data_IF_274108004640
#
_entry.id   IF_274108004640
#
_cell.length_a   1.000
_cell.length_b   1.000
_cell.length_c   1.000
_cell.angle_alpha   90.00
_cell.angle_beta   90.00
_cell.angle_gamma   90.00
#
_symmetry.space_group_name_H-M   'P 1'
#
loop_
_entity.id
_entity.type
_entity.pdbx_description
1 polymer ?
#
# COMPACT_ATOMS: atom_id res chain seq x y z
N UNK A 1 -2.11 29.41 6.66
CA UNK A 1 -1.95 28.16 6.05
C UNK A 1 -0.01 28.04 4.94
N UNK A 2 0.07 27.48 5.77
CA UNK A 2 1.01 27.35 4.37
C UNK A 2 0.99 26.47 2.99
N UNK A 3 1.18 27.14 1.85
CA UNK A 3 0.74 26.58 0.93
C UNK A 3 1.34 25.49 0.18
N UNK A 4 2.69 24.97 1.47
CA UNK A 4 2.60 23.58 0.88
C UNK A 4 1.61 22.72 2.05
N UNK A 5 0.92 22.96 2.23
CA UNK A 5 0.13 21.56 3.24
C UNK A 5 -1.35 21.09 2.62
N UNK A 6 -0.57 19.76 1.86
CA UNK A 6 -1.57 19.04 1.88
C UNK A 6 -2.86 18.47 2.54
N UNK A 7 -4.15 19.24 2.97
CA UNK A 7 -5.17 18.91 3.55
C UNK A 7 -5.39 17.85 3.26
N UNK A 8 -6.43 16.55 4.30
CA UNK A 8 -7.56 15.55 3.48
C UNK A 8 -8.43 15.71 2.73
N UNK A 9 -9.02 16.87 2.74
CA UNK A 9 -10.00 17.28 1.22
C UNK A 9 -9.40 17.54 0.35
N UNK A 10 -7.89 17.96 -0.13
CA UNK A 10 -7.26 17.87 -1.27
C UNK A 10 -6.92 16.55 -1.67
N UNK A 11 -6.52 15.69 -0.72
CA UNK A 11 -6.12 14.32 -0.93
C UNK A 11 -7.37 13.31 -1.64
N UNK A 12 -8.73 13.37 -0.33
CA UNK A 12 -9.20 12.76 -0.55
C UNK A 12 -10.75 13.04 -1.38
N UNK A 13 -11.14 14.74 -1.47
CA UNK A 13 -12.28 15.37 -1.53
C UNK A 13 -13.12 15.56 -0.93
N UNK A 14 -13.86 16.35 -0.56
CA UNK A 14 -15.05 16.84 0.25
C UNK A 14 -16.71 16.64 -0.33
N UNK A 15 -17.66 15.59 0.40
CA UNK A 15 -18.20 15.58 -0.29
C UNK A 15 -19.66 16.85 -0.13
N UNK A 16 -19.06 17.52 1.25
CA UNK A 16 -19.68 19.37 1.18
C UNK A 16 -19.26 19.92 0.50
N UNK A 17 -18.16 20.18 -0.42
CA UNK A 17 -17.38 21.26 -1.54
C UNK A 17 -16.74 20.64 -2.83
N UNK A 18 -17.91 20.86 -3.80
CA UNK A 18 -17.30 20.29 -5.02
C UNK A 18 -16.47 21.15 -5.85
N UNK A 19 -15.64 21.59 -4.82
CA UNK A 19 -13.97 22.23 -5.51
C UNK A 19 -13.10 21.24 -5.35
N UNK A 20 -13.42 20.60 -4.15
CA UNK A 20 -12.14 19.20 -3.84
C UNK A 20 -12.79 18.04 -4.25
N UNK A 21 -12.23 17.98 -5.95
CA UNK A 21 -12.52 16.11 -5.90
C UNK A 21 -11.62 15.14 -5.47
N UNK A 22 -10.83 15.23 -4.93
CA UNK A 22 -9.54 14.79 -4.42
C UNK A 22 -8.90 13.97 -5.92
N UNK A 23 -7.80 13.14 -5.18
CA UNK A 23 -7.26 11.93 -5.98
C UNK A 23 -7.61 10.68 -6.32
N UNK A 24 -7.47 9.96 -7.22
CA UNK A 24 -7.97 8.88 -7.46
C UNK A 24 -7.29 7.63 -6.93
N UNK A 25 -6.90 7.91 -5.42
CA UNK A 25 -6.43 7.06 -4.56
C UNK A 25 -7.64 6.15 -3.80
N UNK A 26 -8.26 6.49 -3.30
CA UNK A 26 -9.62 6.04 -2.25
C UNK A 26 -9.65 4.22 -3.13
N UNK A 27 -10.10 3.37 -2.66
CA UNK A 27 -11.10 2.16 -3.44
C UNK A 27 -12.25 2.04 -2.58
N UNK A 28 -12.95 1.24 -2.97
CA UNK A 28 -14.09 1.02 -2.27
C UNK A 28 -13.55 -0.88 -2.58
N UNK A 29 -14.30 -1.50 -1.07
CA UNK A 29 -13.77 -2.79 -0.83
C UNK A 29 -15.45 -2.93 -1.15
N UNK A 30 -15.63 -4.26 -2.34
CA UNK A 30 -16.71 -4.84 -2.19
C UNK A 30 -17.79 -5.34 -0.76
N UNK A 31 -18.75 -5.41 -0.43
CA UNK A 31 -19.35 -6.38 0.55
C UNK A 31 -19.29 -7.50 0.77
N UNK A 32 -18.91 -7.87 -0.11
CA UNK A 32 -18.55 -9.69 0.41
C UNK A 32 -17.43 -9.75 0.26
N UNK A 33 -16.14 -8.89 0.24
CA UNK A 33 -15.50 -8.97 0.87
C UNK A 33 -15.31 -8.46 2.40
N UNK A 34 -15.83 -7.56 2.99
CA UNK A 34 -16.29 -7.44 4.07
C UNK A 34 -16.71 -8.12 4.94
N UNK A 35 -16.99 -8.87 4.46
CA UNK A 35 -17.78 -10.57 5.10
C UNK A 35 -16.64 -10.95 4.99
N UNK A 36 -15.78 -11.84 4.19
CA UNK A 36 -14.48 -12.40 4.67
C UNK A 36 -13.65 -12.40 5.19
N UNK A 37 -13.29 -10.82 5.41
CA UNK A 37 -12.45 -10.06 6.19
C UNK A 37 -13.19 -9.97 7.89
N UNK A 38 -14.11 -10.22 8.28
CA UNK A 38 -15.26 -10.62 9.56
C UNK A 38 -14.73 -12.01 9.58
N UNK A 39 -14.91 -12.90 8.54
CA UNK A 39 -14.94 -14.31 8.76
C UNK A 39 -13.37 -14.60 9.38
N UNK A 40 -12.32 -13.92 8.53
CA UNK A 40 -11.11 -14.34 8.97
C UNK A 40 -10.15 -13.61 10.00
N UNK A 41 -11.36 -12.44 10.72
CA UNK A 41 -11.12 -11.71 11.98
C UNK A 41 -11.41 -13.02 13.25
N UNK A 42 -12.17 -13.98 12.92
CA UNK A 42 -12.93 -14.65 13.92
C UNK A 42 -11.88 -16.41 13.73
N UNK A 43 -11.43 -16.08 13.00
CA UNK A 43 -10.38 -17.52 12.53
C UNK A 43 -11.40 -18.44 11.52
N UNK A 44 -12.29 -18.28 11.18
CA UNK A 44 -13.27 -19.30 10.16
C UNK A 44 -12.97 -18.85 8.89
N UNK A 45 -11.95 -17.94 8.52
CA UNK A 45 -11.41 -17.77 7.30
C UNK A 45 -9.74 -17.68 7.08
N UNK A 46 -8.94 -18.45 6.20
CA UNK A 46 -7.41 -18.35 6.30
C UNK A 46 -6.99 -17.94 4.72
N UNK A 47 -7.90 -17.06 4.20
CA UNK A 47 -7.60 -16.67 3.02
C UNK A 47 -7.80 -14.87 3.06
N UNK A 48 -7.11 -14.19 2.30
CA UNK A 48 -6.70 -12.88 2.07
C UNK A 48 -8.08 -12.95 1.45
N UNK A 49 -8.79 -11.42 1.77
CA UNK A 49 -9.72 -10.76 0.33
C UNK A 49 -9.19 -10.40 -0.65
N UNK A 50 -9.42 -10.21 -1.63
CA UNK A 50 -8.57 -9.60 -2.90
C UNK A 50 -8.30 -8.33 -3.38
N UNK A 51 -9.36 -7.69 -2.42
CA UNK A 51 -8.41 -6.38 -2.19
C UNK A 51 -7.46 -5.72 -1.37
N UNK A 52 -7.43 -6.49 -0.74
CA UNK A 52 -6.14 -6.47 0.48
C UNK A 52 -5.30 -7.04 -0.21
N UNK A 53 -5.22 -8.23 -1.28
CA UNK A 53 -4.20 -8.70 -1.70
C UNK A 53 -3.69 -7.75 -2.56
N UNK A 54 -4.43 -7.13 -3.81
CA UNK A 54 -3.96 -6.05 -4.50
C UNK A 54 -3.51 -4.94 -3.64
N UNK A 55 -3.76 -4.52 -2.68
CA UNK A 55 -3.44 -3.33 -1.59
C UNK A 55 -1.92 -3.62 -1.51
N UNK A 56 -1.41 -4.69 -0.63
CA UNK A 56 -0.42 -5.54 -0.35
C UNK A 56 0.51 -5.16 -2.16
N UNK A 57 0.09 -6.05 -2.95
CA UNK A 57 1.00 -5.86 -4.18
C UNK A 57 1.26 -4.64 -4.55
N UNK A 58 -0.22 -3.75 -4.56
CA UNK A 58 0.52 -1.83 -4.84
C UNK A 58 1.80 -1.55 -4.14
N UNK A 59 1.74 -1.77 -2.76
CA UNK A 59 2.45 -1.20 -2.13
C UNK A 59 4.16 -1.61 -2.71
N UNK A 60 3.89 -3.25 -2.56
CA UNK A 60 5.52 -3.31 -3.00
C UNK A 60 5.88 -2.81 -4.09
N UNK A 61 4.76 -2.59 -5.24
CA UNK A 61 4.81 -1.90 -6.54
C UNK A 61 5.36 -0.12 -6.20
N UNK A 62 4.84 -0.23 -5.81
CA UNK A 62 5.13 1.55 -5.06
C UNK A 62 6.44 1.77 -3.92
N UNK A 63 6.81 0.78 -3.18
CA UNK A 63 8.42 0.60 -2.59
C UNK A 63 9.47 0.10 -3.79
N UNK A 64 9.16 -0.69 -4.61
CA UNK A 64 10.10 -0.78 -5.83
C UNK A 64 10.42 0.50 -6.55
N UNK A 65 9.63 1.35 -6.94
CA UNK A 65 9.41 2.52 -7.72
C UNK A 65 10.35 3.18 -6.60
N UNK A 66 10.10 3.49 -5.47
CA UNK A 66 10.39 3.95 -4.68
C UNK A 66 12.25 3.79 -4.49
N UNK A 67 12.48 2.52 -4.46
CA UNK A 67 14.09 2.23 -4.44
C UNK A 67 14.62 2.16 -5.98
N UNK A 68 13.64 2.32 -6.77
CA UNK A 68 14.56 2.55 -8.30
C UNK A 68 14.95 4.01 -8.07
N UNK A 69 14.65 4.86 -7.54
CA UNK A 69 14.79 6.52 -7.43
C UNK A 69 15.83 6.26 -6.37
N UNK A 70 16.21 5.60 -5.84
CA UNK A 70 17.16 5.45 -4.74
C UNK A 70 17.01 6.07 -3.50
N UNK A 71 15.70 5.92 -2.99
CA UNK A 71 14.91 5.97 -1.85
C UNK A 71 15.53 4.86 -1.04
N UNK A 72 16.19 5.31 0.09
CA UNK A 72 17.02 3.96 1.16
C UNK A 72 15.79 3.96 2.39
N UNK A 73 15.10 4.65 2.65
CA UNK A 73 14.78 4.74 4.02
C UNK A 73 13.67 4.41 3.93
N UNK A 74 13.14 3.49 5.74
CA UNK A 74 11.89 2.39 5.75
C UNK A 74 10.97 2.94 4.94
N UNK A 75 10.10 2.02 4.71
CA UNK A 75 8.88 2.34 4.16
C UNK A 75 8.05 1.68 4.98
N UNK A 76 6.91 1.69 5.07
CA UNK A 76 5.83 1.17 6.06
C UNK A 76 4.51 1.05 5.00
N UNK A 77 3.23 0.15 5.46
CA UNK A 77 2.21 0.29 5.19
C UNK A 77 1.33 0.00 6.12
N UNK A 78 0.42 0.45 6.55
CA UNK A 78 -0.56 0.39 7.68
C UNK A 78 -1.53 -0.83 7.37
N UNK A 79 -1.82 -2.00 7.52
CA UNK A 79 -3.40 -2.52 7.51
C UNK A 79 -4.29 -2.68 8.69
N UNK A 80 -5.55 -1.63 8.67
CA UNK A 80 -5.94 -1.99 9.95
C UNK A 80 -7.72 -1.75 9.69
N UNK A 81 -8.00 -3.28 9.98
CA UNK A 81 -9.45 -3.60 9.32
C UNK A 81 -10.98 -3.38 10.25
N UNK A 82 -9.82 -4.10 11.47
CA UNK A 82 -11.08 -4.37 12.99
C UNK A 82 -10.27 -3.26 14.06
N UNK A 83 -11.24 -3.21 14.98
CA UNK A 83 -10.92 -2.40 15.92
C UNK A 83 -10.32 -3.68 17.45
N UNK A 84 -10.50 -4.99 16.84
CA UNK A 84 -10.50 -6.03 17.83
C UNK A 84 -9.46 -7.00 17.95
N UNK A 85 -8.12 -6.81 19.24
CA UNK A 85 -6.86 -7.17 18.94
C UNK A 85 -6.49 -8.69 18.36
N UNK A 86 -7.67 -9.57 18.75
CA UNK A 86 -7.58 -11.05 17.96
C UNK A 86 -7.54 -11.14 16.71
N UNK A 87 -8.26 -10.54 16.54
CA UNK A 87 -8.55 -9.88 14.29
C UNK A 87 -7.59 -9.77 13.98
N UNK A 88 -6.64 -8.66 14.58
CA UNK A 88 -5.21 -8.28 14.04
C UNK A 88 -4.19 -9.55 14.03
N UNK A 89 -4.43 -10.49 15.38
CA UNK A 89 -3.91 -11.60 15.45
C UNK A 89 -3.67 -12.55 14.03
N UNK A 90 -5.27 -12.75 14.04
CA UNK A 90 -5.56 -13.57 12.77
C UNK A 90 -5.13 -13.32 11.54
N UNK A 91 -5.49 -11.96 11.61
CA UNK A 91 -5.23 -11.03 9.98
C UNK A 91 -3.45 -11.33 9.91
N UNK A 92 -2.79 -11.13 10.70
CA UNK A 92 -1.26 -11.16 10.42
C UNK A 92 -0.98 -12.34 10.01
N UNK A 93 -1.33 -13.44 10.79
CA UNK A 93 -1.18 -15.12 10.89
C UNK A 93 -1.01 -15.49 9.16
N UNK A 94 -2.16 -14.57 8.55
CA UNK A 94 -2.96 -15.09 7.10
C UNK A 94 -2.17 -14.61 6.05
N UNK A 95 -1.74 -13.25 6.23
CA UNK A 95 -0.97 -12.80 5.50
C UNK A 95 0.36 -12.99 5.48
N UNK A 96 1.04 -13.34 6.45
CA UNK A 96 2.41 -14.24 6.32
C UNK A 96 2.21 -15.07 6.17
N UNK A 97 1.40 -16.20 6.53
CA UNK A 97 1.12 -17.78 5.49
C UNK A 97 1.43 -17.35 4.20
N UNK A 98 -0.01 -16.50 3.76
CA UNK A 98 0.00 -15.99 2.49
C UNK A 98 1.61 -15.90 1.46
N UNK A 99 1.95 -14.63 2.18
CA UNK A 99 3.19 -13.91 1.68
C UNK A 99 4.51 -15.53 1.52
N UNK A 100 4.00 -15.79 2.60
CA UNK A 100 4.99 -17.37 2.87
C UNK A 100 5.06 -18.33 1.11
N UNK A 101 3.85 -18.11 1.02
CA UNK A 101 3.10 -19.36 0.03
C UNK A 101 3.34 -18.97 -1.43
N UNK A 102 3.05 -17.51 -1.94
CA UNK A 102 3.01 -17.13 -2.65
C UNK A 102 4.52 -16.56 -3.17
N UNK A 103 5.64 -16.17 -2.18
CA UNK A 103 6.67 -15.82 -2.74
C UNK A 103 7.67 -17.52 -2.97
N UNK A 104 7.07 -18.92 -3.02
CA UNK A 104 7.39 -20.28 -3.05
C UNK A 104 6.94 -20.28 -4.54
N UNK A 105 6.31 -19.88 -4.92
CA UNK A 105 5.55 -20.02 -6.21
C UNK A 105 5.17 -18.69 -7.44
N UNK A 106 6.53 -17.97 -6.86
CA UNK A 106 6.57 -16.49 -7.83
C UNK A 106 5.27 -15.68 -8.28
N UNK A 107 3.77 -16.96 -7.59
CA UNK A 107 3.03 -16.25 -8.23
C UNK A 107 2.38 -14.30 -7.94
N UNK A 108 3.38 -14.38 -6.88
CA UNK A 108 3.09 -12.59 -6.25
C UNK A 108 2.88 -11.49 -7.30
N UNK A 109 4.44 -12.36 -7.88
CA UNK A 109 4.61 -11.00 -9.19
C UNK A 109 3.89 -10.77 -10.07
N UNK A 110 3.70 -12.20 -10.50
CA UNK A 110 2.02 -11.55 -11.52
C UNK A 110 1.20 -11.30 -11.17
N UNK A 111 1.33 -10.99 -9.86
CA UNK A 111 0.02 -10.27 -9.24
C UNK A 111 0.26 -9.24 -8.93
N UNK A 112 1.56 -8.53 -8.90
CA UNK A 112 1.92 -7.55 -8.90
C UNK A 112 2.05 -6.58 -9.72
N UNK A 113 2.43 -7.37 -11.30
CA UNK A 113 1.98 -7.06 -12.84
C UNK A 113 0.91 -6.18 -13.04
N UNK A 114 -0.31 -7.07 -13.00
CA UNK A 114 -1.54 -6.77 -12.74
C UNK A 114 -2.05 -6.28 -12.74
N UNK A 115 -1.74 -5.66 -11.28
CA UNK A 115 -1.81 -4.19 -10.12
C UNK A 115 -1.31 -2.98 -10.51
N UNK A 116 -0.01 -3.44 -10.96
CA UNK A 116 0.74 -2.13 -11.69
C UNK A 116 0.50 -1.71 -12.91
N UNK A 117 0.00 -2.23 -13.67
CA UNK A 117 -0.43 -1.87 -14.89
C UNK A 117 -2.25 -0.96 -15.17
N UNK A 118 -2.75 -1.93 -13.97
CA UNK A 118 -3.93 -1.01 -13.42
C UNK A 118 -4.45 0.36 -12.66
N UNK A 119 -2.96 0.37 -11.74
CA UNK A 119 -3.33 1.58 -11.08
C UNK A 119 -2.16 2.63 -11.45
N UNK A 120 -0.67 2.40 -12.36
CA UNK A 120 0.10 3.48 -12.59
C UNK A 120 -0.53 4.26 -13.69
N UNK A 121 -1.56 4.47 -14.13
CA UNK A 121 -1.95 5.51 -15.07
C UNK A 121 -3.05 6.80 -14.11
N UNK A 122 -3.48 5.89 -12.86
CA UNK A 122 -4.38 6.41 -12.33
C UNK A 122 -3.84 7.65 -11.47
N UNK A 123 -2.85 8.27 -10.98
CA UNK A 123 -2.28 8.83 -10.36
C UNK A 123 -1.11 9.42 -10.87
N UNK A 124 -0.92 10.28 -12.06
CA UNK A 124 -0.34 10.96 -12.97
C UNK A 124 0.72 12.24 -12.31
N UNK A 125 1.57 12.17 -12.71
CA UNK A 125 1.89 14.05 -12.28
C UNK A 125 1.70 15.22 -13.10
N UNK A 126 0.74 14.73 -14.66
CA UNK A 126 -0.43 15.75 -14.93
C UNK A 126 -1.87 15.50 -13.74
N UNK A 127 -2.05 14.84 -13.56
CA UNK A 127 -3.35 15.34 -13.21
C UNK A 127 -2.82 15.57 -11.54
N UNK A 128 -1.95 15.35 -11.00
CA UNK A 128 -1.25 16.37 -9.80
C UNK A 128 -1.31 18.05 -10.25
N UNK A 129 -0.80 18.15 -11.79
CA UNK A 129 -0.68 19.51 -11.53
C UNK A 129 -1.83 20.06 -11.72
N UNK A 130 -3.21 19.64 -12.42
CA UNK A 130 -4.15 20.02 -13.09
C UNK A 130 -5.17 20.21 -11.48
N UNK A 131 -4.89 19.35 -10.55
CA UNK A 131 -5.73 19.48 -9.10
C UNK A 131 -4.67 20.28 -8.35
N UNK A 132 -3.52 20.22 -8.40
CA UNK A 132 -2.61 21.79 -7.50
C UNK A 132 -1.75 22.66 -8.31
N UNK A 133 -2.13 23.42 -9.13
CA UNK A 133 -1.25 24.42 -9.84
C UNK A 133 -0.22 25.41 -9.27
N UNK A 134 -0.94 25.34 -8.21
CA UNK A 134 0.00 26.46 -6.91
C UNK A 134 1.23 25.61 -6.66
N UNK A 135 1.41 24.12 -7.16
CA UNK A 135 2.60 23.46 -6.85
C UNK A 135 4.02 23.57 -7.10
N UNK A 136 4.33 24.57 -7.25
CA UNK A 136 5.86 24.31 -8.02
C UNK A 136 6.74 23.54 -8.00
N UNK A 137 6.64 22.88 -6.88
CA UNK A 137 7.56 21.34 -6.07
C UNK A 137 7.09 20.39 -7.51
N UNK A 138 6.09 20.43 -8.36
CA UNK A 138 5.45 19.40 -8.94
C UNK A 138 6.44 19.73 -10.29
N UNK A 139 6.97 20.77 -10.57
CA UNK A 139 7.56 21.12 -11.91
C UNK A 139 8.81 20.76 -12.18
N UNK A 140 9.41 19.98 -10.41
CA UNK A 140 10.74 19.55 -10.58
C UNK A 140 11.01 17.81 -10.24
N UNK A 141 9.61 17.57 -10.25
CA UNK A 141 9.61 16.06 -10.07
C UNK A 141 9.81 15.59 -11.41
N UNK A 142 10.21 14.72 -12.15
CA UNK A 142 10.36 13.61 -12.82
C UNK A 142 9.59 12.17 -13.04
N UNK A 143 8.27 12.84 -13.99
CA UNK A 143 7.41 12.16 -14.35
C UNK A 143 7.70 10.69 -14.85
N UNK A 144 8.82 9.91 -15.44
CA UNK A 144 9.00 9.17 -15.82
C UNK A 144 8.26 8.13 -14.42
N UNK A 145 7.71 7.45 -15.05
CA UNK A 145 6.96 6.24 -14.03
C UNK A 145 7.75 5.01 -14.62
N UNK A 146 8.46 3.88 -13.93
CA UNK A 146 9.18 3.22 -14.77
C UNK A 146 8.08 1.89 -15.20
N UNK A 147 8.40 1.48 -16.15
CA UNK A 147 7.96 0.10 -17.07
C UNK A 147 8.14 -1.10 -15.69
N UNK A 148 7.02 -1.52 -15.67
CA UNK A 148 7.17 -3.10 -15.05
C UNK A 148 8.28 -3.77 -14.79
N UNK A 149 8.47 -4.36 -16.10
CA UNK A 149 9.93 -5.05 -16.16
C UNK A 149 11.10 -4.31 -15.55
N UNK A 150 11.39 -2.58 -15.04
CA UNK A 150 12.33 -2.25 -14.71
C UNK A 150 12.26 -2.44 -13.02
N UNK A 151 10.94 -2.58 -12.59
CA UNK A 151 11.13 -2.40 -11.05
C UNK A 151 10.72 -4.19 -10.75
N UNK A 152 10.90 -4.99 -11.73
CA UNK A 152 10.32 -6.73 -11.34
C UNK A 152 11.74 -6.97 -10.23
N UNK A 153 12.87 -7.19 -10.43
CA UNK A 153 13.58 -7.45 -9.65
C UNK A 153 13.81 -6.38 -8.20
N UNK A 154 13.80 -5.26 -8.56
CA UNK A 154 13.12 -4.79 -6.75
C UNK A 154 12.29 -5.18 -6.32
N UNK A 155 11.02 -5.88 -6.36
CA UNK A 155 9.75 -6.06 -6.22
C UNK A 155 10.12 -8.05 -5.56
N UNK A 156 11.31 -8.40 -6.04
CA UNK A 156 11.86 -9.73 -5.44
C UNK A 156 12.61 -9.30 -4.59
N UNK A 157 12.70 -8.23 -4.29
CA UNK A 157 13.96 -8.14 -3.15
C UNK A 157 13.33 -7.74 -2.23
N UNK A 158 12.38 -6.95 -2.38
CA UNK A 158 11.33 -6.42 -1.29
C UNK A 158 10.68 -7.62 -0.81
N UNK A 159 9.90 -8.70 -1.23
CA UNK A 159 9.11 -9.46 -0.59
C UNK A 159 10.64 -10.59 0.09
N UNK A 160 11.42 -10.63 -0.45
CA UNK A 160 12.56 -11.43 0.81
C UNK A 160 12.40 -10.92 1.66
N UNK A 161 12.55 -9.31 2.02
CA UNK A 161 12.93 -8.63 2.98
C UNK A 161 11.31 -8.19 3.77
N UNK A 162 10.65 -8.56 3.17
CA UNK A 162 8.83 -8.16 3.96
C UNK A 162 9.37 -7.81 6.13
N UNK A 163 9.08 -7.60 6.61
CA UNK A 163 9.31 -7.52 8.17
C UNK A 163 7.47 -7.44 8.38
N UNK A 164 6.93 -8.23 8.55
CA UNK A 164 5.52 -8.46 8.96
C UNK A 164 5.46 -7.96 11.01
N UNK A 165 4.99 -6.83 10.92
CA UNK A 165 4.58 -6.09 11.68
C UNK A 165 3.42 -6.56 12.65
N UNK A 166 3.80 -7.00 14.23
CA UNK A 166 2.65 -7.51 14.59
C UNK A 166 2.41 -6.17 15.72
N UNK A 167 1.59 -4.77 15.89
CA UNK A 167 1.97 -4.17 16.79
C UNK A 167 0.99 -4.87 18.31
N UNK A 168 2.02 -4.25 19.35
CA UNK A 168 1.78 -4.57 20.54
C UNK A 168 2.89 -5.72 21.37
N UNK A 169 3.94 -6.02 20.42
CA UNK A 169 4.96 -6.93 21.16
C UNK A 169 5.95 -5.38 21.36
N UNK A 170 6.22 -5.41 22.45
CA UNK A 170 7.34 -4.65 23.09
C UNK A 170 9.06 -4.41 22.58
N UNK A 171 8.70 -4.81 21.49
CA UNK A 171 10.41 -4.98 21.25
C UNK A 171 10.63 -4.34 20.18
N UNK A 172 11.49 -3.45 20.75
CA UNK A 172 12.01 -1.83 19.70
C UNK A 172 12.66 -3.08 18.36
N UNK A 173 11.34 -3.14 17.42
CA UNK A 173 11.68 -3.03 16.13
C UNK A 173 12.76 -2.35 15.25
N UNK A 174 13.60 -2.30 14.50
CA UNK A 174 14.71 -1.88 14.43
C UNK A 174 14.17 -1.60 12.79
N UNK A 175 14.06 -0.11 13.15
CA UNK A 175 14.06 0.08 11.44
C UNK A 175 15.20 0.40 10.97
N UNK A 176 15.25 -0.50 10.23
CA UNK A 176 17.04 -0.23 9.67
C UNK A 176 16.50 0.02 7.84
N UNK A 177 17.48 1.21 7.58
CA UNK A 177 17.53 1.05 5.78
C UNK A 177 17.32 0.08 4.95
N UNK A 178 16.53 0.59 4.17
CA UNK A 178 15.65 -0.43 3.54
C UNK A 178 15.07 -1.57 3.88
N UNK A 179 14.62 -1.59 4.68
CA UNK A 179 13.57 -2.29 5.19
C UNK A 179 12.07 -1.52 4.63
N UNK A 180 10.99 -2.62 4.53
CA UNK A 180 9.80 -2.65 4.69
C UNK A 180 8.98 -3.41 5.77
N UNK A 181 7.63 -2.82 5.93
CA UNK A 181 6.89 -2.86 7.31
C UNK A 181 5.46 -3.27 6.39
N UNK A 182 5.02 -4.27 6.57
CA UNK A 182 3.46 -4.70 6.82
C UNK A 182 3.05 -4.66 8.28
N UNK A 183 2.27 -3.65 8.82
CA UNK A 183 2.18 -3.06 10.11
C UNK A 183 0.56 -3.94 10.13
N UNK A 184 -0.23 -4.89 10.74
CA UNK A 184 -0.86 -4.86 10.71
C UNK A 184 -1.44 -4.52 12.48
N UNK A 185 -2.58 -3.47 13.19
CA UNK A 185 -2.94 -3.29 13.81
C UNK A 185 -3.83 -2.39 14.61
N UNK A 186 -4.10 -1.73 16.04
CA UNK A 186 -5.31 -0.76 16.53
C UNK A 186 -4.77 0.42 15.96
N UNK A 187 -4.92 1.52 15.32
CA UNK A 187 -5.10 2.94 16.07
C UNK A 187 -5.60 3.33 17.20
#
# INVERSE_FOLDING_TARGET
>A
ESKEYFGGKVIFGSDEDENYQGLDIVRDIPQEEISELKDLHKGYSFTIPKELKKSICWFLCSAAVLRNRGHKKPISMLIHTTAIQNGHFEEYEVIKAWLKREKATESIISTCGEVYENEKDKLTLEKLKICYPEYSLLDQIDDHFPEFDEIKDDIEVLINNVVNIKMGDDKEEVYTDNAIHLCVDNC
#
